data_IF_453876138824
#
_entry.id   IF_453876138824
#
_cell.length_a   1.000
_cell.length_b   1.000
_cell.length_c   1.000
_cell.angle_alpha   90.00
_cell.angle_beta   90.00
_cell.angle_gamma   90.00
#
_symmetry.space_group_name_H-M   'P 1'
#
loop_
_entity.id
_entity.type
_entity.pdbx_description
1 polymer ?
#
# COMPACT_ATOMS: atom_id res chain seq x y z
N UNK A 1 36.21 -21.59 -3.56
CA UNK A 1 34.50 -21.41 -4.56
C UNK A 1 33.88 -20.78 -2.84
N UNK A 2 33.85 -18.96 -3.15
CA UNK A 2 33.05 -18.50 -1.65
C UNK A 2 32.03 -18.66 -2.48
N UNK A 3 31.23 -19.31 -1.36
CA UNK A 3 29.72 -18.73 -1.81
C UNK A 3 29.04 -17.38 -1.08
N UNK A 4 28.81 -17.07 -2.74
CA UNK A 4 28.16 -15.65 -2.60
C UNK A 4 26.92 -15.85 -2.36
N UNK A 5 26.91 -15.63 -1.05
CA UNK A 5 25.15 -15.41 -0.41
C UNK A 5 24.74 -14.43 -1.33
N UNK A 6 23.21 -14.65 -1.93
CA UNK A 6 22.28 -13.65 -2.53
C UNK A 6 22.55 -12.74 -1.85
N UNK A 7 22.76 -11.56 -2.59
CA UNK A 7 22.68 -10.06 -1.99
C UNK A 7 20.71 -9.81 -1.91
N UNK A 8 20.58 -10.45 -0.32
CA UNK A 8 19.03 -9.93 -0.48
C UNK A 8 19.02 -8.47 -0.76
N UNK A 9 18.64 -7.95 -2.01
CA UNK A 9 18.71 -6.35 -2.17
C UNK A 9 17.67 -5.78 -0.51
N UNK A 10 18.08 -5.07 -0.10
CA UNK A 10 17.32 -4.81 1.35
C UNK A 10 16.21 -4.58 0.93
N UNK A 11 15.10 -5.39 1.49
CA UNK A 11 13.66 -4.86 1.17
C UNK A 11 13.05 -3.75 1.92
N UNK A 12 14.41 -3.27 2.63
CA UNK A 12 13.81 -1.75 3.59
C UNK A 12 13.49 -0.68 2.52
N UNK A 13 12.51 -0.31 2.87
CA UNK A 13 12.31 1.17 2.09
C UNK A 13 13.07 2.50 2.18
N UNK A 14 13.69 2.42 3.03
CA UNK A 14 14.69 3.34 3.07
C UNK A 14 15.28 3.51 2.30
N UNK A 15 16.17 2.64 1.38
CA UNK A 15 17.09 2.48 0.57
C UNK A 15 16.39 2.83 -0.81
N UNK A 16 15.34 2.40 -1.11
CA UNK A 16 13.88 2.72 -2.53
C UNK A 16 14.23 3.89 -2.44
N UNK A 17 14.14 4.38 -3.96
CA UNK A 17 13.76 6.01 -4.58
C UNK A 17 14.98 6.49 -4.05
N UNK A 18 16.33 6.38 -3.36
CA UNK A 18 17.35 7.33 -3.08
C UNK A 18 18.14 7.43 -4.15
N UNK A 19 18.44 8.76 -4.62
CA UNK A 19 19.59 9.32 -5.81
C UNK A 19 20.60 9.39 -4.78
N UNK A 20 21.41 8.90 -5.77
CA UNK A 20 22.86 9.46 -5.56
C UNK A 20 23.27 10.39 -5.34
N UNK A 21 23.19 10.92 -7.00
CA UNK A 21 23.63 12.14 -7.19
C UNK A 21 23.20 13.48 -6.24
N UNK A 22 21.90 13.67 -5.89
CA UNK A 22 21.42 14.55 -4.80
C UNK A 22 21.66 14.05 -3.86
N UNK A 23 21.82 12.70 -3.34
CA UNK A 23 22.29 12.00 -1.63
C UNK A 23 20.75 12.74 -1.21
N UNK A 24 19.47 12.20 -1.81
CA UNK A 24 18.16 12.90 -1.50
C UNK A 24 17.10 11.96 -1.55
N UNK A 25 16.04 11.68 -1.01
CA UNK A 25 14.55 10.97 -1.17
C UNK A 25 13.57 11.46 -0.08
N UNK A 26 12.50 11.42 -0.86
CA UNK A 26 11.56 11.95 0.42
C UNK A 26 11.39 11.27 2.02
N UNK A 27 11.72 9.63 1.71
CA UNK A 27 12.18 8.96 3.06
C UNK A 27 13.11 9.32 3.83
N UNK A 28 14.29 10.36 3.01
CA UNK A 28 15.74 11.05 3.90
C UNK A 28 15.21 12.03 4.41
N UNK A 29 14.66 12.75 3.30
CA UNK A 29 13.92 14.14 3.63
C UNK A 29 12.91 14.45 5.85
N UNK A 30 12.56 13.20 5.49
CA UNK A 30 11.57 12.94 6.51
C UNK A 30 12.28 12.24 7.94
N UNK A 31 13.40 11.81 7.58
CA UNK A 31 14.12 11.23 8.27
C UNK A 31 15.11 12.21 9.27
N UNK A 32 15.66 12.87 8.36
CA UNK A 32 16.43 14.02 8.95
C UNK A 32 15.11 15.55 9.23
N UNK A 33 14.33 15.29 9.13
CA UNK A 33 13.00 16.33 9.81
C UNK A 33 13.59 16.50 11.36
N UNK A 34 13.18 17.71 12.07
CA UNK A 34 13.04 18.26 13.54
C UNK A 34 12.64 17.14 13.96
N UNK A 35 11.37 16.66 13.74
CA UNK A 35 10.75 16.15 14.02
C UNK A 35 11.26 14.31 14.66
N UNK A 36 11.98 13.76 13.39
CA UNK A 36 12.55 12.80 13.42
C UNK A 36 14.12 12.58 14.63
N UNK A 37 14.74 14.26 14.53
CA UNK A 37 15.76 14.00 15.42
C UNK A 37 15.56 14.29 16.84
N UNK A 38 14.19 15.39 17.65
CA UNK A 38 13.68 14.58 18.56
C UNK A 38 13.20 13.47 18.94
N UNK A 39 12.69 12.82 18.02
CA UNK A 39 12.31 10.82 18.20
C UNK A 39 14.08 10.26 18.26
N UNK A 40 14.52 10.73 17.55
CA UNK A 40 15.97 9.91 17.58
C UNK A 40 16.41 10.29 19.17
N UNK A 41 16.76 11.52 19.81
CA UNK A 41 17.60 11.80 20.88
C UNK A 41 17.21 11.46 22.12
N UNK A 42 15.05 11.25 22.02
CA UNK A 42 14.32 10.02 23.00
C UNK A 42 14.59 8.83 23.05
N UNK A 43 14.94 7.79 21.80
CA UNK A 43 14.88 6.94 21.49
C UNK A 43 16.69 5.73 21.65
N UNK A 44 17.02 6.70 20.89
CA UNK A 44 18.80 6.40 21.10
C UNK A 44 19.28 6.05 19.71
N UNK A 45 20.38 5.96 19.63
CA UNK A 45 20.76 5.81 17.93
C UNK A 45 20.66 4.17 17.53
N UNK A 46 21.48 3.60 18.23
CA UNK A 46 21.29 1.92 18.35
C UNK A 46 20.13 1.02 18.43
N UNK A 47 18.91 2.06 19.36
CA UNK A 47 17.54 1.14 18.95
C UNK A 47 16.68 1.75 17.84
N UNK A 48 16.97 2.77 17.55
CA UNK A 48 16.30 3.26 16.17
C UNK A 48 16.47 3.01 14.98
N UNK A 49 18.12 2.18 14.67
CA UNK A 49 18.83 1.74 14.04
C UNK A 49 18.13 0.41 13.65
N UNK A 50 18.07 -0.62 14.94
CA UNK A 50 17.55 -1.47 14.95
C UNK A 50 15.72 -1.60 14.70
N UNK A 51 14.96 -0.45 14.77
CA UNK A 51 13.47 -0.31 14.73
C UNK A 51 13.62 -0.54 12.76
N UNK A 52 14.16 1.04 12.01
CA UNK A 52 14.67 1.17 11.16
C UNK A 52 14.76 -0.05 9.89
N UNK A 53 15.54 -1.26 10.43
CA UNK A 53 15.98 -2.09 10.03
C UNK A 53 14.79 -3.35 10.20
N UNK A 54 14.59 -3.27 11.32
CA UNK A 54 13.35 -4.62 11.40
C UNK A 54 11.90 -3.95 11.62
N UNK A 55 11.59 -3.10 11.64
CA UNK A 55 10.22 -2.19 11.58
C UNK A 55 9.73 -1.87 10.98
N UNK A 56 8.31 -1.81 10.59
CA UNK A 56 7.07 -1.31 9.20
C UNK A 56 6.86 0.04 10.08
N UNK A 57 7.49 1.27 10.06
CA UNK A 57 7.36 2.60 10.39
C UNK A 57 6.21 3.39 9.60
N UNK A 58 5.34 3.59 9.71
CA UNK A 58 3.79 4.53 9.04
C UNK A 58 4.09 6.10 9.46
N UNK A 59 4.91 7.19 9.17
CA UNK A 59 4.01 8.29 8.95
C UNK A 59 3.08 9.03 8.43
N UNK A 60 2.31 9.81 9.36
CA UNK A 60 1.10 10.14 8.54
C UNK A 60 1.39 11.33 7.35
N UNK A 61 0.55 11.04 6.87
CA UNK A 61 -0.09 12.15 6.06
C UNK A 61 -1.47 12.51 5.73
N UNK A 62 -1.06 14.03 5.23
CA UNK A 62 -2.68 14.41 5.06
C UNK A 62 -3.96 13.38 4.38
N UNK A 63 -5.10 13.79 4.57
CA UNK A 63 -6.11 13.24 4.28
C UNK A 63 -6.05 11.86 5.20
N UNK A 64 -6.28 11.60 5.98
CA UNK A 64 -6.05 10.38 6.61
C UNK A 64 -5.40 8.97 6.10
N UNK A 65 -4.23 9.69 5.38
CA UNK A 65 -3.07 8.77 4.11
C UNK A 65 -2.08 8.52 5.50
N UNK A 66 -1.20 6.82 5.15
CA UNK A 66 0.17 7.28 6.23
C UNK A 66 1.06 6.60 5.08
N UNK A 67 1.88 6.67 4.99
CA UNK A 67 3.43 6.09 4.35
C UNK A 67 4.30 5.83 4.89
N UNK A 68 4.92 4.12 4.51
CA UNK A 68 5.26 3.40 5.25
C UNK A 68 7.06 4.18 4.55
N UNK A 69 7.76 4.66 5.85
CA UNK A 69 9.16 5.11 5.84
C UNK A 69 10.37 3.85 5.85
N UNK A 70 9.95 2.40 6.19
CA UNK A 70 11.23 1.52 6.87
C UNK A 70 10.48 0.30 6.91
N UNK A 71 11.37 -0.67 7.14
CA UNK A 71 11.10 -2.36 7.19
C UNK A 71 10.59 -2.82 6.19
N UNK A 72 9.56 -3.65 5.56
CA UNK A 72 9.32 -4.69 5.13
C UNK A 72 8.04 -3.62 4.34
N UNK A 73 8.15 -3.60 3.42
CA UNK A 73 6.50 -2.97 2.27
C UNK A 73 5.66 -4.36 2.47
N UNK A 74 4.55 -3.40 3.13
CA UNK A 74 3.41 -4.58 3.74
C UNK A 74 2.69 -4.48 2.10
N UNK A 75 2.40 -4.15 1.37
CA UNK A 75 2.24 -4.35 -0.13
C UNK A 75 2.69 -5.51 -0.41
N UNK A 76 4.39 -5.66 -0.18
CA UNK A 76 5.19 -7.28 -0.95
C UNK A 76 4.46 -8.15 -0.12
N UNK A 77 4.12 -7.85 1.23
CA UNK A 77 3.99 -8.58 2.05
C UNK A 77 2.32 -9.65 1.70
N UNK A 78 1.43 -8.59 1.44
CA UNK A 78 -0.24 -8.76 0.70
C UNK A 78 -0.06 -9.43 -0.32
N UNK A 79 0.85 -9.04 -1.41
CA UNK A 79 1.26 -9.90 -2.98
C UNK A 79 0.80 -11.32 -2.94
N UNK A 80 1.61 -11.14 -1.55
CA UNK A 80 1.85 -12.85 -1.68
C UNK A 80 0.56 -13.34 -0.97
N UNK A 81 -0.55 -13.00 -0.28
CA UNK A 81 -1.81 -13.63 -0.11
C UNK A 81 -2.57 -12.97 -1.34
N UNK A 82 -2.75 -13.91 -2.22
CA UNK A 82 -3.79 -14.04 -2.68
C UNK A 82 -5.27 -13.53 -2.38
N UNK A 83 -5.76 -12.04 -2.58
CA UNK A 83 -7.09 -11.72 -2.06
C UNK A 83 -7.94 -12.86 -3.04
N UNK A 84 -8.32 -13.59 -2.06
CA UNK A 84 -9.75 -14.29 -2.06
C UNK A 84 -11.03 -13.17 -2.58
N UNK A 85 -11.08 -12.56 -3.54
CA UNK A 85 -12.32 -12.20 -4.04
C UNK A 85 -13.14 -12.79 -3.37
N UNK A 86 -14.50 -12.06 -2.39
CA UNK A 86 -15.61 -12.99 -2.49
C UNK A 86 -16.44 -12.51 -2.92
N UNK A 87 -16.72 -13.65 -4.60
CA UNK A 87 -17.62 -13.61 -5.31
C UNK A 87 -18.59 -12.25 -4.80
N UNK A 88 -18.66 -11.28 -5.11
CA UNK A 88 -20.24 -10.81 -4.27
C UNK A 88 -21.58 -11.81 -5.54
N UNK A 89 -22.16 -12.87 -4.93
CA UNK A 89 -23.27 -13.35 -5.17
C UNK A 89 -23.64 -11.75 -6.01
N UNK A 90 -23.67 -12.36 -7.67
CA UNK A 90 -24.93 -11.79 -7.85
C UNK A 90 -26.08 -12.02 -7.69
N UNK A 91 -26.73 -10.93 -7.05
CA UNK A 91 -28.20 -10.82 -7.20
C UNK A 91 -29.04 -11.79 -8.07
N UNK A 92 -29.45 -12.45 -7.31
CA UNK A 92 -30.85 -13.20 -8.87
C UNK A 92 -31.67 -11.95 -8.62
N UNK A 93 -32.17 -11.83 -9.76
CA UNK A 93 -33.14 -10.96 -9.88
C UNK A 93 -34.40 -11.80 -10.73
N UNK A 94 -35.23 -11.83 -10.14
CA UNK A 94 -36.51 -12.55 -10.36
C UNK A 94 -36.92 -12.39 -11.86
N UNK A 95 -37.46 -13.04 -12.41
CA UNK A 95 -37.83 -13.09 -13.87
C UNK A 95 -39.01 -11.80 -13.96
N UNK A 96 -38.90 -10.80 -14.46
CA UNK A 96 -40.03 -9.64 -15.01
C UNK A 96 -41.32 -10.64 -15.39
N UNK A 97 -42.41 -10.35 -14.42
CA UNK A 97 -43.76 -10.38 -15.11
C UNK A 97 -44.15 -9.61 -16.31
N UNK A 98 -44.64 -10.16 -17.85
CA UNK A 98 -44.64 -9.57 -18.90
C UNK A 98 -46.30 -8.90 -18.59
N UNK A 99 -46.55 -8.10 -18.58
CA UNK A 99 -47.75 -6.76 -18.19
C UNK A 99 -48.23 -6.74 -19.69
N UNK A 100 -49.73 -7.63 -19.79
CA UNK A 100 -50.50 -7.97 -21.30
C UNK A 100 -50.96 -6.64 -21.30
N UNK A 101 -50.60 -5.44 -21.96
CA UNK A 101 -51.37 -4.03 -22.73
C UNK A 101 -51.26 -3.94 -23.43
N UNK A 102 -52.50 -4.30 -24.65
CA UNK A 102 -53.35 -3.35 -25.73
C UNK A 102 -52.58 -3.29 -27.20
N UNK A 103 -52.95 -4.20 -28.27
CA UNK A 103 -52.65 -3.68 -29.77
C UNK A 103 -53.99 -3.42 -29.78
N UNK A 104 -54.31 -2.31 -29.97
CA UNK A 104 -54.96 -1.10 -30.75
C UNK A 104 -54.61 -0.44 -32.11
N UNK A 105 -54.57 -1.29 -33.17
CA UNK A 105 -54.53 -0.88 -34.20
C UNK A 105 -55.57 -0.70 -35.23
N UNK A 106 -55.71 0.63 -35.70
CA UNK A 106 -56.77 1.35 -36.09
C UNK A 106 -57.66 0.58 -37.79
N UNK A 107 -58.75 0.31 -37.52
CA UNK A 107 -59.15 -0.18 -38.87
C UNK A 107 -60.04 1.31 -39.56
N UNK A 108 -60.00 2.03 -40.64
CA UNK A 108 -60.76 2.88 -41.02
C UNK A 108 -62.28 2.29 -41.28
N UNK A 109 -63.20 3.41 -41.13
CA UNK A 109 -63.87 3.72 -42.29
C UNK A 109 -64.18 5.43 -41.92
#
# INVERSE_FOLDING_TARGET
MIRSEPRQASSNLICCSYDKESQSSPTVDELTSSKWIVLLSRVGDALMIYLLKYTSIFLPLPQKKHHQICGCSIAKLFSKFPRGIPKSRTQHHPPRHEDKRQKVVKRLV
#
